data_IF_577932807224
#
_entry.id   IF_577932807224
#
_cell.length_a   1.000
_cell.length_b   1.000
_cell.length_c   1.000
_cell.angle_alpha   90.00
_cell.angle_beta   90.00
_cell.angle_gamma   90.00
#
_symmetry.space_group_name_H-M   'P 1'
#
loop_
_entity.id
_entity.type
_entity.pdbx_description
1 polymer ?
#
# COMPACT_ATOMS: atom_id res chain seq x y z
N UNK A 1 -5.66 -7.14 9.24
CA UNK A 1 -4.89 -7.87 10.78
C UNK A 1 -3.89 -6.90 11.33
N UNK A 2 -2.86 -6.45 10.68
CA UNK A 2 -2.27 -5.30 10.92
C UNK A 2 -2.15 -4.55 11.91
N UNK A 3 -3.11 -3.83 11.64
CA UNK A 3 -3.83 -2.66 12.66
C UNK A 3 -4.28 -3.14 14.08
N UNK A 4 -4.90 -4.18 13.91
CA UNK A 4 -5.20 -4.57 15.31
C UNK A 4 -3.52 -5.35 16.11
N UNK A 5 -2.84 -5.83 15.74
CA UNK A 5 -1.55 -6.23 16.16
C UNK A 5 -1.05 -4.56 16.85
N UNK A 6 -0.79 -3.88 15.92
CA UNK A 6 -0.54 -2.75 16.18
C UNK A 6 -1.15 -2.12 17.45
N UNK A 7 -2.79 -2.08 17.37
CA UNK A 7 -3.79 -1.40 18.78
C UNK A 7 -3.31 -2.64 19.69
N UNK A 8 -2.97 -3.57 19.91
CA UNK A 8 -3.04 -4.83 20.42
C UNK A 8 -1.64 -4.34 21.56
N UNK A 9 -0.60 -3.71 20.86
CA UNK A 9 0.79 -3.66 21.54
C UNK A 9 0.77 -2.72 21.92
N UNK A 10 0.05 -1.27 21.29
CA UNK A 10 0.22 -0.14 22.46
C UNK A 10 -0.73 -0.49 23.66
N UNK A 11 -1.70 -1.37 23.34
CA UNK A 11 -2.90 -1.22 24.53
C UNK A 11 -1.98 -1.98 26.00
N UNK A 12 -1.52 -2.78 25.41
CA UNK A 12 -0.76 -3.85 26.34
C UNK A 12 0.66 -3.04 26.95
N UNK A 13 1.12 -2.12 26.32
CA UNK A 13 2.27 -1.29 26.65
C UNK A 13 1.68 -0.01 27.77
N UNK A 14 0.57 0.52 27.08
CA UNK A 14 0.09 1.66 28.06
C UNK A 14 -0.12 1.22 29.19
N UNK A 15 -1.38 -0.67 29.69
CA UNK A 15 -1.59 -1.26 30.74
C UNK A 15 -0.55 -1.28 31.61
N UNK A 16 0.68 -1.54 31.46
CA UNK A 16 1.83 -2.21 31.63
C UNK A 16 2.98 -1.11 32.38
N UNK A 17 2.00 0.54 32.56
CA UNK A 17 2.54 1.71 32.88
C UNK A 17 3.43 2.20 31.57
N UNK A 18 3.97 2.03 30.46
CA UNK A 18 4.73 2.33 29.65
C UNK A 18 3.90 3.31 29.16
N UNK A 19 4.70 4.58 28.42
CA UNK A 19 3.96 5.25 27.39
C UNK A 19 4.46 5.15 26.09
N UNK A 20 3.11 4.74 24.97
CA UNK A 20 3.31 4.18 23.64
C UNK A 20 2.19 5.36 22.77
N UNK A 21 2.60 5.74 21.95
CA UNK A 21 1.91 5.93 20.88
C UNK A 21 1.72 5.82 19.92
N UNK A 22 0.45 5.86 19.20
CA UNK A 22 0.30 4.98 18.57
C UNK A 22 0.39 5.70 16.87
N UNK A 23 1.11 4.49 16.07
CA UNK A 23 1.64 5.05 15.09
C UNK A 23 0.71 5.35 14.36
N UNK A 24 0.99 6.05 12.93
CA UNK A 24 -0.46 6.35 11.72
C UNK A 24 -0.54 4.93 11.34
N UNK A 25 -1.60 4.36 11.18
CA UNK A 25 -2.12 3.43 10.87
C UNK A 25 -2.27 3.25 9.45
N UNK A 26 -2.11 2.36 8.62
CA UNK A 26 -2.53 2.36 7.04
C UNK A 26 -3.87 2.10 6.97
N UNK A 27 -4.42 3.03 6.10
CA UNK A 27 -6.13 2.80 6.55
C UNK A 27 -6.39 1.45 5.73
N UNK A 28 -5.67 0.88 4.89
CA UNK A 28 -5.61 -0.62 4.79
C UNK A 28 -4.44 -1.26 4.45
N UNK A 29 -4.47 -2.35 5.29
CA UNK A 29 -3.48 -3.21 4.61
C UNK A 29 -3.45 -4.29 4.50
N UNK A 30 -4.48 -4.49 4.11
CA UNK A 30 -4.99 -6.50 3.35
C UNK A 30 -4.03 -7.02 2.72
N UNK A 31 -3.59 -8.52 3.28
CA UNK A 31 -2.84 -9.34 2.30
C UNK A 31 -3.84 -10.45 2.21
N UNK A 32 -4.34 -10.82 1.74
CA UNK A 32 -5.57 -12.11 1.60
C UNK A 32 -5.68 -12.40 0.46
N UNK A 33 -6.20 -13.74 -0.34
CA UNK A 33 -6.22 -14.53 -1.45
C UNK A 33 -7.77 -14.10 -2.42
N UNK A 34 -8.00 -13.88 -3.12
CA UNK A 34 -9.11 -13.40 -4.00
C UNK A 34 -8.97 -14.28 -4.71
N UNK A 35 -10.20 -15.78 -4.99
CA UNK A 35 -9.75 -16.74 -6.19
C UNK A 35 -8.40 -17.17 -6.16
N UNK A 36 -8.07 -17.50 -5.11
CA UNK A 36 -6.79 -18.29 -5.54
C UNK A 36 -5.41 -17.24 -5.57
N UNK A 37 -5.60 -15.97 -6.15
CA UNK A 37 -5.01 -14.83 -6.55
C UNK A 37 -4.55 -14.20 -5.10
N UNK A 38 -2.99 -14.07 -5.18
CA UNK A 38 -2.94 -13.44 -3.45
C UNK A 38 -3.06 -11.73 -3.94
N UNK A 39 -3.40 -10.87 -3.22
CA UNK A 39 -3.97 -9.59 -2.74
C UNK A 39 -3.25 -8.74 -1.86
N UNK A 40 -2.53 -7.78 -1.95
CA UNK A 40 -2.55 -7.06 -1.32
C UNK A 40 -2.79 -5.48 -1.85
N UNK A 41 -3.43 -4.70 -0.28
CA UNK A 41 -3.51 -3.33 -0.76
C UNK A 41 -3.10 -2.51 0.45
N UNK A 42 -3.04 -1.58 0.18
CA UNK A 42 -2.69 -0.32 1.55
C UNK A 42 -2.49 1.11 1.33
N UNK A 43 -2.97 1.95 2.28
CA UNK A 43 -3.58 2.97 2.02
C UNK A 43 -4.84 3.53 1.01
N UNK A 44 -4.54 4.53 1.00
CA UNK A 44 -5.92 5.01 -0.06
C UNK A 44 -6.56 4.29 -0.91
N UNK A 45 -7.51 3.79 -1.28
CA UNK A 45 -8.05 3.06 -2.42
C UNK A 45 -9.02 3.92 -3.27
N UNK A 46 -9.74 4.74 -2.43
CA UNK A 46 -10.99 5.02 -2.45
C UNK A 46 -10.89 6.24 -3.48
N UNK A 47 -10.66 6.87 -4.67
CA UNK A 47 -10.40 8.33 -4.93
C UNK A 47 -11.86 8.76 -5.45
N UNK A 48 -12.15 9.50 -5.51
CA UNK A 48 -13.11 10.67 -6.18
C UNK A 48 -12.81 10.70 -7.47
N UNK A 49 -12.72 11.26 -8.40
CA UNK A 49 -12.47 11.18 -9.69
C UNK A 49 -12.03 12.94 -9.63
N UNK A 50 -10.68 13.22 -10.17
CA UNK A 50 -9.94 14.02 -9.70
C UNK A 50 -9.33 14.79 -8.88
N UNK A 51 -9.32 14.08 -7.63
CA UNK A 51 -8.97 14.09 -6.60
C UNK A 51 -7.42 13.68 -6.47
N UNK A 52 -7.29 12.40 -7.16
CA UNK A 52 -5.71 11.99 -6.90
C UNK A 52 -5.75 11.58 -8.51
N UNK A 53 -4.08 11.21 -8.90
CA UNK A 53 -3.79 10.76 -9.76
C UNK A 53 -4.13 9.16 -9.42
N UNK A 54 -4.56 8.57 -10.45
CA UNK A 54 -4.92 7.03 -10.54
C UNK A 54 -4.52 6.33 -11.41
N UNK A 55 -3.40 5.18 -11.66
CA UNK A 55 -2.21 4.75 -12.16
C UNK A 55 -2.61 3.05 -12.09
N UNK A 56 -3.71 2.65 -13.27
CA UNK A 56 -3.79 0.86 -12.92
C UNK A 56 -3.74 0.08 -14.11
N UNK A 57 -2.97 -1.09 -14.04
CA UNK A 57 -2.34 -2.04 -15.02
C UNK A 57 -3.32 -3.14 -14.68
N UNK A 58 -3.62 -3.99 -16.16
CA UNK A 58 -4.37 -4.92 -15.41
C UNK A 58 -4.07 -6.26 -16.87
N UNK A 59 -3.59 -7.09 -16.40
CA UNK A 59 -2.90 -8.59 -17.45
C UNK A 59 -2.66 -9.39 -17.10
N UNK A 60 -3.38 -10.61 -17.79
CA UNK A 60 -3.52 -12.02 -17.38
C UNK A 60 -3.61 -12.67 -16.05
N UNK A 61 -4.70 -12.16 -15.69
CA UNK A 61 -4.80 -12.25 -14.33
C UNK A 61 -4.63 -11.68 -13.00
N UNK A 62 -3.24 -10.68 -13.11
CA UNK A 62 -2.38 -9.81 -12.22
C UNK A 62 -3.23 -8.35 -12.61
N UNK A 63 -3.34 -7.73 -11.58
CA UNK A 63 -3.33 -6.43 -11.69
C UNK A 63 -2.82 -5.78 -10.45
N UNK A 64 -2.63 -4.42 -10.69
CA UNK A 64 -1.37 -3.49 -10.16
C UNK A 64 -2.53 -1.77 -10.11
N UNK A 65 -2.85 -1.39 -8.93
CA UNK A 65 -3.32 -0.03 -8.63
C UNK A 65 -1.98 0.75 -7.87
N UNK A 66 -2.09 2.19 -8.73
CA UNK A 66 -0.90 3.01 -7.30
C UNK A 66 -2.44 4.32 -7.91
N UNK A 67 -2.36 5.00 -6.41
CA UNK A 67 -2.92 6.03 -5.86
C UNK A 67 -1.44 7.06 -5.66
N UNK A 68 -1.58 8.20 -6.15
CA UNK A 68 -0.91 9.51 -5.69
C UNK A 68 -1.76 10.76 -5.81
N UNK A 69 -0.52 11.48 -4.09
CA UNK A 69 -1.20 12.56 -3.86
C UNK A 69 -0.36 13.21 -4.64
N UNK A 70 -0.21 14.66 -5.35
CA UNK A 70 0.81 15.17 -6.09
C UNK A 70 2.04 14.15 -6.02
N UNK A 71 3.45 14.20 -5.51
CA UNK A 71 4.51 13.60 -5.60
C UNK A 71 4.61 12.14 -4.43
N UNK A 72 3.47 11.89 -3.88
CA UNK A 72 3.43 10.98 -3.07
C UNK A 72 2.70 9.43 -3.43
N UNK A 73 3.04 8.47 -2.92
CA UNK A 73 2.30 7.56 -3.04
C UNK A 73 1.27 7.61 -1.69
N UNK A 74 0.18 7.46 -2.04
CA UNK A 74 -0.77 7.43 -1.52
C UNK A 74 -1.83 6.25 -0.64
N UNK A 75 -1.92 5.14 -1.64
CA UNK A 75 -2.48 4.00 -1.85
C UNK A 75 -1.66 2.89 -3.30
N UNK A 76 -2.22 1.24 -2.85
CA UNK A 76 -1.75 0.65 -3.82
C UNK A 76 -2.73 -0.80 -4.01
N UNK A 77 -3.53 -1.51 -4.94
CA UNK A 77 -3.42 -2.52 -5.02
C UNK A 77 -3.05 -3.25 -5.67
N UNK A 78 -2.47 -4.49 -5.39
CA UNK A 78 -1.62 -5.33 -6.30
C UNK A 78 -2.83 -6.95 -5.86
N UNK A 79 -2.88 -7.49 -7.41
CA UNK A 79 -3.27 -8.75 -7.24
C UNK A 79 -3.00 -9.69 -8.01
N UNK A 80 -2.81 -10.88 -7.81
CA UNK A 80 -1.88 -11.61 -8.50
C UNK A 80 -0.48 -11.94 -7.94
N UNK A 81 0.51 -10.78 -8.95
CA UNK A 81 1.87 -10.68 -8.48
C UNK A 81 2.06 -9.42 -7.78
N UNK A 82 2.02 -9.74 -5.90
CA UNK A 82 2.20 -9.14 -4.65
C UNK A 82 3.78 -9.09 -4.56
N UNK A 83 4.66 -9.58 -5.15
CA UNK A 83 6.20 -9.35 -4.72
C UNK A 83 6.36 -7.79 -4.86
N UNK A 84 7.58 -7.59 -3.86
CA UNK A 84 8.12 -6.17 -3.26
C UNK A 84 7.03 -5.18 -3.02
N UNK A 85 5.37 -5.61 -2.48
CA UNK A 85 4.54 -5.14 -2.34
C UNK A 85 5.03 -4.09 -0.91
N UNK A 86 5.63 -4.62 -0.14
CA UNK A 86 6.84 -4.37 1.18
C UNK A 86 7.28 -2.63 0.76
N UNK A 87 7.61 -2.89 -0.18
CA UNK A 87 8.51 -1.36 -0.51
C UNK A 87 7.72 0.32 -0.79
N UNK A 88 6.50 -0.13 -1.70
CA UNK A 88 5.40 0.48 -1.46
C UNK A 88 4.96 0.96 -0.33
N UNK A 89 4.62 -0.04 0.40
CA UNK A 89 3.74 0.11 1.70
C UNK A 89 4.68 0.77 2.68
N UNK A 90 6.04 0.57 2.82
CA UNK A 90 6.86 1.53 3.39
C UNK A 90 7.13 3.10 3.11
N UNK A 91 6.79 3.36 1.93
CA UNK A 91 6.68 4.74 0.70
C UNK A 91 5.14 5.52 1.18
N UNK A 92 4.03 4.47 1.28
CA UNK A 92 3.18 5.06 1.83
C UNK A 92 3.12 5.19 3.25
N UNK A 93 3.26 4.11 3.98
CA UNK A 93 3.53 4.40 5.43
C UNK A 93 3.75 5.75 5.95
N UNK A 94 5.70 5.99 5.61
CA UNK A 94 6.33 7.06 6.07
C UNK A 94 5.97 8.33 5.07
N UNK A 95 5.07 8.33 4.02
CA UNK A 95 4.62 9.97 3.36
C UNK A 95 6.20 10.42 2.47
N UNK A 96 6.49 9.34 1.85
CA UNK A 96 7.97 9.53 1.03
C UNK A 96 7.45 10.50 0.12
N UNK A 97 8.15 12.06 -0.24
CA UNK A 97 7.93 12.65 -1.29
C UNK A 97 8.66 11.61 -2.44
N UNK A 98 8.05 11.32 -3.73
CA UNK A 98 9.01 10.63 -4.59
C UNK A 98 9.57 11.51 -5.70
N UNK A 99 9.08 13.04 -5.42
CA UNK A 99 9.40 13.86 -6.63
C UNK A 99 10.09 13.29 -8.14
N UNK A 100 11.35 13.43 -8.64
CA UNK A 100 11.80 12.81 -9.91
C UNK A 100 11.71 11.20 -9.91
N UNK A 101 11.47 10.56 -8.75
CA UNK A 101 11.29 9.17 -8.66
C UNK A 101 9.68 8.64 -8.95
N UNK A 102 8.64 9.15 -8.80
CA UNK A 102 7.66 8.75 -9.04
C UNK A 102 7.69 8.48 -10.60
N UNK A 103 7.45 8.58 -11.46
CA UNK A 103 7.81 8.09 -12.79
C UNK A 103 8.81 6.55 -12.76
N UNK A 104 9.70 6.54 -12.02
CA UNK A 104 10.86 5.16 -11.93
C UNK A 104 9.95 4.73 -11.30
N UNK A 105 9.39 4.90 -10.45
CA UNK A 105 8.19 4.00 -9.40
C UNK A 105 6.99 3.27 -10.48
N UNK A 106 6.49 4.08 -10.64
CA UNK A 106 5.35 3.86 -11.53
C UNK A 106 6.31 2.91 -13.06
N UNK A 107 6.56 2.70 -13.30
CA UNK A 107 7.41 2.08 -14.30
C UNK A 107 7.52 0.74 -13.80
N UNK A 108 8.93 0.58 -12.72
CA UNK A 108 8.87 -0.56 -11.81
C UNK A 108 7.85 -1.55 -11.64
N UNK A 109 6.71 -0.91 -10.86
CA UNK A 109 5.61 -1.08 -10.41
C UNK A 109 4.63 -2.05 -11.67
N UNK A 110 4.44 -1.33 -12.63
CA UNK A 110 3.68 -1.72 -13.96
C UNK A 110 4.52 -2.51 -15.08
N UNK A 111 6.02 -2.33 -15.15
CA UNK A 111 6.67 -3.53 -15.89
C UNK A 111 6.99 -5.21 -15.11
N UNK A 112 6.48 -5.32 -13.48
CA UNK A 112 6.23 -6.35 -13.32
C UNK A 112 4.96 -7.28 -13.63
N UNK A 113 4.02 -6.79 -13.92
CA UNK A 113 2.58 -7.27 -14.12
C UNK A 113 3.15 -8.04 -15.57
N UNK A 114 4.07 -7.61 -16.00
CA UNK A 114 4.93 -8.67 -17.48
C UNK A 114 5.68 -9.53 -17.31
N UNK A 115 6.34 -9.54 -16.09
CA UNK A 115 7.48 -10.57 -16.01
C UNK A 115 6.57 -11.66 -15.77
N UNK A 116 7.46 -13.09 -16.23
CA UNK A 116 6.94 -14.62 -16.19
C UNK A 116 7.35 -14.78 -15.07
#
# INVERSE_FOLDING_TARGET
>A
WTNAVHTGRVAGCSMSGGRSEMPPLLSVMNSTEIAGLPLVSAGRLDALEGQYTVIAEGEGGNYRKLLFDDDRLIGLLFLGKVDRAGVYVNMIRNRIPLGERREAVIREVMTEIRRR
#
